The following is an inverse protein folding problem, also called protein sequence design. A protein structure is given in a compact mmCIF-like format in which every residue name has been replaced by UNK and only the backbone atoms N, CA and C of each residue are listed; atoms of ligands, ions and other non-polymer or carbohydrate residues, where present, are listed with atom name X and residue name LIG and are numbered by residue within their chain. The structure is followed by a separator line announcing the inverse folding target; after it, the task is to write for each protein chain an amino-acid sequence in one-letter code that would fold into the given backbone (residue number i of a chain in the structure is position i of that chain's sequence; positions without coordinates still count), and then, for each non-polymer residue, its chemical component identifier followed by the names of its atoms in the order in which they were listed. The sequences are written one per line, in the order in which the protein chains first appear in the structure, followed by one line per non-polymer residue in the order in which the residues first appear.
data_IF_119658229677
#
_entry.id   IF_119658229677
#
_cell.length_a   1.000
_cell.length_b   1.000
_cell.length_c   1.000
_cell.angle_alpha   90.00
_cell.angle_beta   90.00
_cell.angle_gamma   90.00
#
_symmetry.space_group_name_H-M   'P 1'
#
loop_
_entity.id
_entity.type
_entity.pdbx_description
1 polymer ?
#
# COMPACT_ATOMS: atom_id res chain seq x y z
N UNK A 1 -17.10 -12.81 -3.75
CA UNK A 1 -15.81 -11.42 -3.88
C UNK A 1 -14.89 -12.36 -3.76
N UNK A 2 -13.91 -12.10 -4.22
CA UNK A 2 -12.33 -12.35 -3.94
C UNK A 2 -12.46 -12.52 -2.71
N UNK A 3 -11.97 -13.76 -2.10
CA UNK A 3 -11.47 -14.01 -0.93
C UNK A 3 -10.25 -13.23 -0.63
N UNK A 4 -10.35 -11.98 0.62
CA UNK A 4 -9.14 -11.02 1.08
C UNK A 4 -8.21 -12.33 1.97
N UNK A 5 -7.04 -12.54 1.46
CA UNK A 5 -6.18 -13.22 2.44
C UNK A 5 -5.25 -12.05 3.28
N UNK A 6 -5.29 -10.72 2.33
CA UNK A 6 -3.81 -9.93 3.14
C UNK A 6 -4.38 -8.66 3.01
N UNK A 7 -3.72 -7.56 3.55
CA UNK A 7 -3.86 -6.30 3.48
C UNK A 7 -2.99 -5.69 3.49
N UNK A 8 -2.42 -4.70 2.69
CA UNK A 8 -0.47 -4.22 2.38
C UNK A 8 -1.02 -2.48 2.79
N UNK A 9 -0.55 -1.91 3.93
CA UNK A 9 -0.75 -0.55 3.75
C UNK A 9 0.83 0.03 4.04
N UNK A 10 0.48 1.37 2.90
CA UNK A 10 1.67 2.52 3.22
C UNK A 10 0.92 3.55 3.65
N UNK A 11 2.49 4.05 4.19
CA UNK A 11 2.43 5.24 4.84
C UNK A 11 1.93 6.40 3.53
N UNK A 12 1.96 7.99 4.02
CA UNK A 12 2.35 9.12 3.08
C UNK A 12 3.38 9.19 3.33
N UNK A 13 4.13 10.60 1.85
CA UNK A 13 4.81 11.24 1.83
C UNK A 13 5.84 11.46 3.71
N UNK A 14 6.65 11.02 3.36
CA UNK A 14 7.76 11.02 4.58
C UNK A 14 7.36 10.68 6.21
N UNK A 15 6.23 9.86 6.13
CA UNK A 15 5.75 9.07 6.86
C UNK A 15 6.64 7.41 7.13
N UNK A 16 6.17 6.81 8.32
CA UNK A 16 6.61 5.72 8.48
C UNK A 16 5.78 4.34 8.68
N UNK A 17 6.15 3.00 8.51
CA UNK A 17 5.32 1.79 9.23
C UNK A 17 4.69 2.00 10.30
N UNK A 18 5.43 2.91 11.39
CA UNK A 18 4.84 2.84 12.56
C UNK A 18 3.58 4.01 12.60
N UNK A 19 3.25 4.70 11.87
CA UNK A 19 2.19 5.85 11.53
C UNK A 19 1.02 5.34 12.52
N UNK A 20 0.33 6.06 13.27
CA UNK A 20 -0.75 5.59 14.58
C UNK A 20 -1.69 4.89 13.74
N UNK A 21 -2.07 5.52 12.36
CA UNK A 21 -2.90 5.28 11.43
C UNK A 21 -2.83 3.74 10.64
N UNK A 22 -1.80 3.46 10.74
CA UNK A 22 -1.67 2.37 9.93
C UNK A 22 -1.62 0.59 10.94
N UNK A 23 -0.61 1.37 12.26
CA UNK A 23 -0.84 -0.10 13.75
C UNK A 23 -2.62 0.29 14.01
N UNK A 24 -3.66 0.84 14.03
CA UNK A 24 -4.63 0.98 14.60
C UNK A 24 -5.32 0.30 13.58
N UNK A 25 -5.52 -0.12 11.68
CA UNK A 25 -6.30 -0.49 11.23
C UNK A 25 -5.11 -2.29 10.86
N UNK A 26 -3.84 -2.39 11.57
CA UNK A 26 -3.71 -3.34 11.90
C UNK A 26 -4.22 -4.29 12.43
N UNK A 27 -4.37 -3.49 13.80
CA UNK A 27 -4.85 -4.16 14.71
C UNK A 27 -6.78 -4.06 14.37
N UNK A 28 -7.21 -3.47 13.76
CA UNK A 28 -8.68 -3.21 13.61
C UNK A 28 -8.92 -4.22 12.63
N UNK A 29 -7.72 -4.54 12.22
CA UNK A 29 -8.18 -5.96 10.90
C UNK A 29 -8.21 -7.51 11.01
N UNK A 30 -7.58 -7.73 12.57
CA UNK A 30 -7.37 -8.86 13.03
C UNK A 30 -8.55 -9.84 12.57
N UNK A 31 -8.58 -10.98 11.73
CA UNK A 31 -7.34 -11.87 11.95
C UNK A 31 -7.02 -11.78 11.15
N UNK A 32 -6.87 -10.57 10.15
CA UNK A 32 -6.88 -10.82 8.37
C UNK A 32 -5.29 -9.98 8.76
N UNK A 33 -4.12 -11.27 7.92
CA UNK A 33 -2.85 -10.22 7.84
C UNK A 33 -2.23 -8.95 7.45
N UNK A 34 -1.54 -7.97 8.09
CA UNK A 34 -1.66 -6.85 7.37
C UNK A 34 -0.30 -6.42 7.19
N UNK A 35 0.42 -5.98 6.30
CA UNK A 35 2.09 -5.86 5.93
C UNK A 35 1.87 -4.34 5.87
N UNK A 36 2.07 -3.37 6.93
CA UNK A 36 2.92 -2.39 6.78
C UNK A 36 4.04 -1.88 6.01
N UNK A 37 4.03 -1.73 5.05
CA UNK A 37 4.99 -1.78 3.76
C UNK A 37 5.97 -0.12 3.74
N UNK A 38 6.88 -0.04 3.60
CA UNK A 38 7.55 0.81 3.04
C UNK A 38 8.27 0.96 1.81
N UNK A 39 8.40 1.61 1.02
CA UNK A 39 9.28 1.87 0.16
C UNK A 39 10.37 2.01 0.39
N UNK A 40 11.73 2.19 -0.58
CA UNK A 40 12.75 1.73 -0.97
C UNK A 40 13.10 2.97 -0.25
N UNK A 41 12.90 4.62 -0.21
CA UNK A 41 13.46 5.69 0.09
C UNK A 41 13.06 5.96 1.26
N UNK A 42 12.12 5.47 1.83
CA UNK A 42 12.18 5.63 3.26
C UNK A 42 13.39 4.79 4.26
N UNK A 43 13.63 3.84 3.93
CA UNK A 43 15.00 2.84 4.28
C UNK A 43 16.29 3.49 3.78
N UNK A 44 16.11 4.01 2.60
CA UNK A 44 17.15 5.15 2.54
C UNK A 44 17.21 6.50 3.16
N UNK A 45 16.70 6.65 3.91
CA UNK A 45 16.62 7.61 4.77
C UNK A 45 16.45 8.96 4.55
N UNK A 46 15.48 8.99 3.44
CA UNK A 46 15.20 10.06 2.28
C UNK A 46 14.06 10.46 3.07
N UNK A 47 13.88 11.31 3.42
CA UNK A 47 12.20 12.27 3.42
C UNK A 47 10.81 12.32 2.01
N UNK A 48 12.11 13.29 1.23
CA UNK A 48 11.09 13.24 -0.06
C UNK A 48 10.70 12.69 -1.09
N UNK A 49 9.64 11.92 -1.37
CA UNK A 49 9.35 10.95 -2.43
C UNK A 49 9.88 11.12 -3.54
N UNK A 50 10.29 9.79 -3.76
CA UNK A 50 10.27 10.46 -6.25
C UNK A 50 9.24 10.33 -6.21
N UNK A 51 9.20 10.84 -7.72
CA UNK A 51 7.82 10.97 -8.71
C UNK A 51 7.07 9.99 -8.75
N UNK A 52 5.53 9.78 -8.74
CA UNK A 52 4.96 8.78 -8.21
C UNK A 52 4.95 7.01 -9.53
N UNK A 53 5.63 7.82 -10.50
CA UNK A 53 5.77 6.68 -12.03
C UNK A 53 7.05 5.40 -11.43
N UNK A 54 7.94 6.40 -10.49
CA UNK A 54 9.09 5.38 -9.81
C UNK A 54 8.40 4.53 -8.96
N UNK A 55 7.92 5.21 -7.77
CA UNK A 55 7.11 4.19 -7.05
C UNK A 55 6.06 3.61 -7.12
N UNK A 56 5.14 3.86 -8.36
CA UNK A 56 4.46 2.64 -8.79
C UNK A 56 5.19 1.48 -9.19
N UNK A 57 6.49 1.76 -10.01
CA UNK A 57 7.32 0.72 -10.61
C UNK A 57 7.61 -0.34 -9.50
N UNK A 58 8.37 0.51 -8.39
CA UNK A 58 8.72 -0.04 -7.46
C UNK A 58 7.88 -0.89 -6.57
N UNK A 59 6.63 -0.80 -6.44
CA UNK A 59 5.88 -1.15 -5.89
C UNK A 59 4.96 -2.55 -6.57
N UNK A 60 4.99 -2.53 -8.24
CA UNK A 60 4.55 -3.67 -8.72
C UNK A 60 5.56 -4.72 -9.06
N UNK A 61 7.36 -4.19 -8.73
CA UNK A 61 7.90 -5.09 -9.00
C UNK A 61 8.25 -6.16 -7.76
N UNK A 62 7.90 -5.24 -6.23
CA UNK A 62 7.86 -5.39 -4.99
C UNK A 62 6.20 -6.82 -4.94
N UNK A 63 5.53 -6.86 -5.54
CA UNK A 63 3.93 -7.13 -5.54
C UNK A 63 4.45 -8.76 -5.27
N UNK A 64 4.72 -9.65 -6.13
CA UNK A 64 4.97 -11.41 -5.74
C UNK A 64 6.01 -11.10 -4.27
N UNK A 65 6.94 -10.67 -3.95
CA UNK A 65 7.56 -10.48 -2.67
C UNK A 65 6.14 -10.41 -1.40
N UNK A 66 5.41 -9.19 -1.17
CA UNK A 66 4.88 -8.96 -0.69
C UNK A 66 4.03 -9.81 -0.57
N UNK A 67 3.63 -10.70 -1.47
CA UNK A 67 1.97 -11.70 -1.20
C UNK A 67 2.54 -13.01 -0.98
N UNK A 68 3.98 -13.35 -1.20
CA UNK A 68 4.73 -14.39 -0.85
C UNK A 68 5.15 -14.30 0.83
N UNK A 69 5.40 -12.66 1.49
CA UNK A 69 5.81 -12.63 2.94
C UNK A 69 3.98 -12.79 3.62
N UNK A 70 2.86 -12.49 2.96
CA UNK A 70 1.62 -12.44 2.94
C UNK A 70 1.04 -14.16 3.20
N UNK A 71 1.78 -14.93 2.38
CA UNK A 71 1.42 -16.29 2.34
C UNK A 71 0.02 -16.58 1.01
N UNK A 72 0.05 -15.26 0.38
CA UNK A 72 -1.28 -15.67 -0.72
C UNK A 72 -0.88 -15.13 -1.87
N UNK A 73 -1.97 -15.03 -2.52
CA UNK A 73 -1.74 -14.70 -3.81
C UNK A 73 -1.63 -13.22 -4.51
N UNK A 74 -1.36 -12.71 -5.17
CA UNK A 74 -1.34 -10.95 -5.29
C UNK A 74 -2.77 -10.63 -5.58
N UNK A 75 -3.84 -11.41 -5.98
CA UNK A 75 -4.87 -11.23 -6.63
C UNK A 75 -5.89 -11.11 -5.53
N UNK A 76 -5.17 -11.48 -4.03
CA UNK A 76 -5.99 -11.97 -3.01
C UNK A 76 -6.06 -10.99 -1.89
N UNK A 77 -5.26 -9.47 -1.93
CA UNK A 77 -4.12 -8.58 -1.37
C UNK A 77 -5.71 -7.54 -1.71
N UNK A 78 -5.68 -6.60 -0.44
CA UNK A 78 -6.11 -4.98 -0.76
C UNK A 78 -4.79 -4.18 -0.57
N UNK A 79 -4.43 -3.35 -1.52
CA UNK A 79 -3.58 -2.31 -1.36
C UNK A 79 -4.03 -0.85 -0.60
N UNK A 80 -2.90 -0.67 0.29
CA UNK A 80 -3.40 0.53 0.16
C UNK A 80 -2.78 1.42 0.82
N UNK A 81 -3.21 2.82 1.75
CA UNK A 81 -2.56 3.35 2.50
C UNK A 81 -2.96 4.73 2.61
N UNK A 82 -2.30 5.49 3.04
CA UNK A 82 -2.55 7.20 3.84
C UNK A 82 -1.72 8.31 2.74
N UNK A 83 -2.64 8.91 2.19
CA UNK A 83 -2.42 10.45 1.06
C UNK A 83 -1.66 9.49 -0.49
N UNK A 84 -0.02 9.92 -0.23
CA UNK A 84 0.92 9.31 -0.86
C UNK A 84 0.61 7.87 -0.79
N UNK A 85 0.19 7.18 -0.27
CA UNK A 85 0.57 5.50 -0.03
C UNK A 85 -0.69 5.17 -0.75
N UNK A 86 -1.69 5.63 -0.56
CA UNK A 86 -3.45 5.09 -1.33
C UNK A 86 -3.15 5.53 -2.51
N UNK A 87 -2.40 6.99 -3.03
CA UNK A 87 -1.72 7.06 -4.54
C UNK A 87 -1.18 6.28 -5.26
N UNK A 88 0.00 5.98 -4.90
CA UNK A 88 0.84 4.66 -5.29
C UNK A 88 0.05 3.14 -5.71
N UNK A 89 -0.74 3.01 -5.07
CA UNK A 89 -1.63 2.01 -5.08
C UNK A 89 -2.44 1.83 -5.75
N UNK A 90 -3.39 2.89 -6.23
CA UNK A 90 -4.26 3.53 -7.10
C UNK A 90 -4.22 3.34 -8.37
N UNK A 91 -2.77 4.05 -8.22
CA UNK A 91 -2.24 4.22 -9.88
C UNK A 91 -1.41 2.81 -10.36
N UNK A 92 -0.49 1.92 -9.50
CA UNK A 92 -0.68 0.61 -9.85
C UNK A 92 -1.27 -0.18 -9.97
N UNK A 93 -2.31 -0.50 -9.64
CA UNK A 93 -3.87 -1.38 -9.82
C UNK A 93 -4.53 -1.01 -10.91
N UNK A 94 -4.24 0.95 -11.34
CA UNK A 94 -5.20 0.92 -12.47
C UNK A 94 -3.88 0.72 -13.91
N UNK A 95 -2.65 0.37 -13.20
CA UNK A 95 -1.69 -0.26 -15.03
C UNK A 95 -1.93 -1.86 -14.66
N UNK A 96 -2.03 -2.03 -13.89
CA UNK A 96 -2.50 -3.41 -13.82
C UNK A 96 -1.94 -4.60 -12.89
N UNK A 97 -1.30 -3.67 -12.12
CA UNK A 97 -0.83 -5.10 -10.72
C UNK A 97 -2.31 -5.78 -10.19
N UNK A 98 -1.78 -7.14 -10.33
CA UNK A 98 -3.33 -7.34 -9.54
C UNK A 98 -3.32 -7.29 -8.30
N UNK A 99 -4.87 -6.90 -7.59
CA UNK A 99 -5.13 -7.05 -6.14
C UNK A 99 -6.86 -7.36 -6.01
N UNK A 100 -7.41 -7.74 -4.75
CA UNK A 100 -8.59 -7.65 -4.67
C UNK A 100 -9.63 -6.63 -4.19
N UNK A 101 -8.51 -5.36 -4.06
CA UNK A 101 -9.21 -4.15 -3.91
C UNK A 101 -8.15 -2.97 -3.19
N UNK A 102 -9.18 -1.80 -3.49
CA UNK A 102 -7.79 -0.41 -2.71
C UNK A 102 -8.47 -0.25 -1.30
N UNK A 103 -7.91 -0.05 -0.09
CA UNK A 103 -8.24 1.14 0.88
C UNK A 103 -7.59 2.00 0.91
N UNK A 104 -8.02 3.00 0.78
CA UNK A 104 -7.49 5.09 0.03
C UNK A 104 -8.20 5.89 1.69
N UNK A 105 -6.66 6.15 2.18
CA UNK A 105 -7.03 6.85 3.60
C UNK A 105 -6.46 7.99 3.34
N UNK A 106 -7.15 9.03 3.64
CA UNK A 106 -7.03 10.59 3.58
C UNK A 106 -6.38 11.20 1.98
N UNK A 107 -7.28 10.38 0.87
CA UNK A 107 -6.51 10.79 -0.24
C UNK A 107 -7.41 10.77 -1.04
N UNK A 108 -7.68 12.17 -1.72
CA UNK A 108 -8.99 12.58 -2.56
C UNK A 108 -9.44 12.01 -4.08
N UNK A 109 -10.08 10.87 -4.71
CA UNK A 109 -9.63 10.12 -5.36
C UNK A 109 -9.77 11.23 -6.69
N UNK A 110 -10.65 12.06 -6.28
CA UNK A 110 -11.06 13.14 -7.28
C UNK A 110 -10.45 14.49 -6.82
N UNK A 111 -10.03 15.88 -7.09
CA UNK A 111 -9.97 16.91 -6.50
C UNK A 111 -10.90 17.25 -6.12
N UNK A 112 -10.99 18.10 -5.02
CA UNK A 112 -12.12 19.12 -4.54
C UNK A 112 -12.40 19.76 -5.69
N UNK A 113 -14.08 20.16 -6.25
CA UNK A 113 -14.37 20.98 -7.10
C UNK A 113 -14.39 22.78 -6.23
#
# INVERSE_FOLDING_TARGET
MPDIDGVVLLPGAGGSKNHSTLIALEDALHPIPVLRYELSYTRQGKRVPPRAPKLVHELTEDCSWIANELGCEPNRIVFGGRSMGGRICSMAVAEGMPSAGLLLLSYPLHPPK
#
